data_IF_445959160718
#
_entry.id   IF_445959160718
#
_cell.length_a   1.000
_cell.length_b   1.000
_cell.length_c   1.000
_cell.angle_alpha   90.00
_cell.angle_beta   90.00
_cell.angle_gamma   90.00
#
_symmetry.space_group_name_H-M   'P 1'
#
loop_
_entity.id
_entity.type
_entity.pdbx_description
1 polymer ?
#
# COMPACT_ATOMS: atom_id res chain seq x y z
N UNK A 1 10.60 1.54 5.37
CA UNK A 1 10.27 0.85 4.61
C UNK A 1 8.89 2.09 4.01
N UNK A 2 8.49 2.16 3.07
CA UNK A 2 7.63 3.22 2.74
C UNK A 2 6.45 2.82 1.53
N UNK A 3 5.30 3.09 1.25
CA UNK A 3 4.55 2.60 0.63
C UNK A 3 4.08 3.93 0.56
N UNK A 4 3.64 4.84 -1.09
CA UNK A 4 2.98 5.84 -1.76
C UNK A 4 2.49 5.23 -2.92
N UNK A 5 0.67 5.98 -2.69
CA UNK A 5 0.13 5.97 -3.48
C UNK A 5 -0.12 7.08 -4.13
N UNK A 6 -0.29 7.56 -5.55
CA UNK A 6 -0.73 9.07 -5.92
C UNK A 6 -1.95 8.69 -6.81
N UNK A 7 -2.59 9.82 -7.19
CA UNK A 7 -3.59 9.99 -8.29
C UNK A 7 -5.02 9.06 -7.91
N UNK A 8 -5.72 9.52 -8.80
CA UNK A 8 -6.83 8.67 -8.92
C UNK A 8 -7.61 7.60 -9.88
N UNK A 9 -7.45 6.87 -9.79
CA UNK A 9 -8.00 5.58 -10.69
C UNK A 9 -9.36 6.25 -11.32
N UNK A 10 -9.84 6.94 -10.55
CA UNK A 10 -11.49 6.80 -10.80
C UNK A 10 -11.72 8.06 -11.84
N UNK A 11 -11.26 9.10 -12.01
CA UNK A 11 -12.03 9.85 -12.25
C UNK A 11 -13.84 10.28 -12.95
N UNK A 12 -13.94 9.26 -11.82
CA UNK A 12 -15.93 9.49 -11.61
C UNK A 12 -16.59 8.14 -12.55
N UNK A 13 -15.55 7.72 -13.29
CA UNK A 13 -16.05 6.49 -13.99
C UNK A 13 -16.45 5.16 -13.63
N UNK A 14 -17.47 4.43 -13.48
CA UNK A 14 -17.75 3.05 -12.67
C UNK A 14 -16.63 1.87 -13.15
N UNK A 15 -15.77 2.03 -14.40
CA UNK A 15 -14.50 0.72 -14.45
C UNK A 15 -13.36 1.33 -13.76
N UNK A 16 -13.25 2.23 -12.99
CA UNK A 16 -12.13 3.33 -12.60
C UNK A 16 -12.23 3.06 -10.85
N UNK A 17 -13.52 2.95 -10.87
CA UNK A 17 -13.93 3.17 -9.17
C UNK A 17 -13.63 1.75 -8.48
N UNK A 18 -13.56 0.63 -9.61
CA UNK A 18 -13.03 -0.56 -9.23
C UNK A 18 -11.66 -1.07 -8.87
N UNK A 19 -10.81 -0.64 -9.78
CA UNK A 19 -9.89 -0.11 -9.87
C UNK A 19 -9.03 0.71 -8.57
N UNK A 20 -9.81 2.08 -8.22
CA UNK A 20 -9.53 2.72 -6.52
C UNK A 20 -9.97 1.54 -5.22
N UNK A 21 -10.88 0.98 -5.77
CA UNK A 21 -11.11 -0.01 -4.76
C UNK A 21 -10.43 -0.77 -3.70
N UNK A 22 -10.02 -1.76 -5.35
CA UNK A 22 -9.10 -2.61 -5.12
C UNK A 22 -7.52 -1.86 -4.59
N UNK A 23 -7.02 -1.23 -5.27
CA UNK A 23 -6.09 -0.23 -4.34
C UNK A 23 -5.93 0.18 -3.32
N UNK A 24 -7.01 0.81 -2.78
CA UNK A 24 -7.44 1.03 -1.84
C UNK A 24 -7.70 -0.25 -0.75
N UNK A 25 -8.14 -0.90 -0.91
CA UNK A 25 -8.24 -2.28 0.05
C UNK A 25 -7.00 -2.62 0.52
N UNK A 26 -5.76 -2.64 -0.56
CA UNK A 26 -4.57 -3.41 -0.36
C UNK A 26 -3.64 -1.96 0.30
N UNK A 27 -4.13 -1.19 0.25
CA UNK A 27 -3.00 -0.27 1.04
C UNK A 27 -3.79 0.19 2.35
N UNK A 28 -5.20 -0.08 2.67
CA UNK A 28 -5.67 0.13 4.14
C UNK A 28 -5.15 -1.22 4.65
N UNK A 29 -5.44 -2.79 3.82
CA UNK A 29 -4.92 -4.00 4.78
C UNK A 29 -3.50 -3.85 5.02
N UNK A 30 -2.80 -2.99 4.62
CA UNK A 30 -0.68 -2.86 4.81
C UNK A 30 -1.14 -1.98 6.12
N UNK A 31 -1.91 -0.98 5.68
CA UNK A 31 -2.14 -0.47 7.43
C UNK A 31 -2.58 -1.22 8.74
N UNK A 32 -3.22 -1.63 8.26
CA UNK A 32 -4.04 -1.96 9.33
C UNK A 32 -2.93 -3.55 9.65
N UNK A 33 -2.04 -4.09 8.79
CA UNK A 33 -1.35 -5.33 9.32
C UNK A 33 -0.30 -4.76 10.38
N UNK A 34 -0.32 -3.43 9.76
CA UNK A 34 1.43 -3.05 10.32
C UNK A 34 0.71 -2.39 11.88
N UNK A 35 -0.40 -1.60 12.06
CA UNK A 35 -0.76 -1.78 13.01
C UNK A 35 -0.99 -2.54 14.55
N UNK A 36 -1.52 -3.80 14.37
CA UNK A 36 -1.53 -5.06 14.71
C UNK A 36 0.00 -5.81 14.91
N UNK A 37 0.99 -5.34 13.86
CA UNK A 37 2.51 -5.33 14.06
C UNK A 37 3.02 -4.36 14.58
N UNK A 38 2.39 -3.88 15.52
CA UNK A 38 3.39 -2.49 16.27
C UNK A 38 4.20 -3.31 17.05
N UNK A 39 4.13 -3.94 17.75
CA UNK A 39 4.87 -4.58 18.99
C UNK A 39 6.38 -4.95 18.00
N UNK A 40 6.16 -4.76 16.56
CA UNK A 40 7.40 -5.79 15.58
C UNK A 40 8.52 -4.18 15.08
N UNK A 41 7.69 -3.26 15.29
CA UNK A 41 8.34 -1.93 14.94
C UNK A 41 8.59 -1.25 16.23
N UNK A 42 9.90 0.07 15.67
CA UNK A 42 10.56 0.99 16.24
C UNK A 42 9.79 1.35 17.05
N UNK A 43 8.63 2.48 16.11
CA UNK A 43 7.83 3.37 16.61
C UNK A 43 6.31 2.99 16.05
N UNK A 44 5.20 3.93 16.05
CA UNK A 44 4.22 3.46 15.41
C UNK A 44 4.19 3.57 13.73
N UNK A 45 3.37 2.91 13.21
CA UNK A 45 3.34 3.56 11.51
C UNK A 45 2.95 4.58 11.04
N UNK A 46 3.14 5.01 10.48
CA UNK A 46 2.67 6.57 9.98
C UNK A 46 1.84 6.28 8.85
N UNK A 47 0.84 6.59 8.70
CA UNK A 47 -0.25 6.33 7.95
C UNK A 47 -1.16 7.37 7.61
N UNK A 48 -1.12 8.17 6.42
CA UNK A 48 -1.86 9.04 5.91
C UNK A 48 -2.64 8.78 4.49
N UNK A 49 -3.98 8.87 4.81
CA UNK A 49 -4.49 8.95 3.65
C UNK A 49 -5.52 10.41 3.29
N UNK A 50 -5.31 11.29 2.42
CA UNK A 50 -5.68 11.95 1.90
C UNK A 50 -6.29 12.07 0.25
N UNK A 51 -7.32 12.80 0.07
CA UNK A 51 -7.98 12.69 -1.47
C UNK A 51 -6.94 12.64 -2.68
N UNK A 52 -6.89 11.42 -3.23
CA UNK A 52 -6.13 11.45 -4.22
C UNK A 52 -4.44 10.88 -4.03
N UNK A 53 -4.19 10.87 -2.36
CA UNK A 53 -3.04 10.21 -1.94
C UNK A 53 -2.69 9.80 -0.50
N UNK A 54 -1.83 8.74 -0.76
CA UNK A 54 -2.10 7.73 0.03
C UNK A 54 -0.69 7.40 1.14
N UNK A 55 0.00 7.35 2.02
CA UNK A 55 1.42 7.30 2.31
C UNK A 55 1.59 6.57 3.67
N UNK A 56 2.17 5.61 3.53
CA UNK A 56 2.56 4.55 4.76
C UNK A 56 3.96 3.97 4.76
N UNK A 57 4.50 4.15 6.12
CA UNK A 57 5.90 4.35 6.39
C UNK A 57 6.13 3.47 7.56
N UNK A 58 6.75 2.44 8.02
CA UNK A 58 7.56 2.11 9.19
C UNK A 58 8.74 1.72 9.23
N UNK A 59 9.25 2.17 10.68
CA UNK A 59 10.95 1.35 10.48
C UNK A 59 10.53 0.11 11.47
N UNK A 60 10.82 -0.76 11.19
CA UNK A 60 11.18 -2.39 11.71
C UNK A 60 11.99 -2.41 12.81
N UNK A 61 11.73 -3.33 13.92
CA UNK A 61 12.98 -3.59 14.45
C UNK A 61 14.17 -4.34 13.95
N UNK A 62 15.16 -4.25 14.08
CA UNK A 62 16.05 -5.14 13.24
C UNK A 62 15.75 -6.64 13.09
N UNK A 63 15.78 -7.27 14.33
CA UNK A 63 15.41 -8.10 14.22
C UNK A 63 14.00 -9.07 13.64
N UNK A 64 12.91 -8.28 13.10
CA UNK A 64 12.16 -8.58 12.33
C UNK A 64 11.65 -7.45 11.22
N UNK A 65 12.60 -7.38 10.80
CA UNK A 65 12.75 -6.84 9.27
C UNK A 65 12.21 -7.84 7.99
N UNK A 66 12.43 -8.92 8.15
CA UNK A 66 12.76 -9.94 7.74
C UNK A 66 10.38 -10.16 7.56
N UNK A 67 9.90 -9.70 8.87
CA UNK A 67 8.76 -10.30 8.73
C UNK A 67 8.02 -9.00 8.22
N UNK A 68 8.32 -7.78 8.56
CA UNK A 68 7.57 -6.56 8.20
C UNK A 68 7.91 -6.60 6.38
N UNK A 69 9.17 -6.83 5.88
CA UNK A 69 9.48 -6.96 4.68
C UNK A 69 8.48 -7.80 4.10
N UNK A 70 8.18 -8.81 4.38
CA UNK A 70 7.32 -9.56 3.57
C UNK A 70 5.84 -9.13 3.92
N UNK A 71 5.26 -8.87 5.15
CA UNK A 71 4.45 -8.05 5.48
C UNK A 71 4.07 -6.92 3.71
N UNK A 72 4.49 -5.98 3.55
CA UNK A 72 4.86 -5.01 2.58
C UNK A 72 4.77 -5.66 1.04
N UNK A 73 5.69 -6.86 1.12
CA UNK A 73 5.58 -7.85 -0.68
C UNK A 73 4.61 -8.46 -1.20
N UNK A 74 3.93 -8.91 0.23
CA UNK A 74 2.41 -9.25 0.27
C UNK A 74 1.70 -8.59 -0.73
N UNK A 75 1.51 -7.40 0.07
CA UNK A 75 0.35 -6.39 -0.80
C UNK A 75 1.05 -5.67 -1.80
N UNK A 76 2.12 -5.76 -2.01
CA UNK A 76 2.85 -5.23 -3.41
C UNK A 76 2.17 -6.27 -4.25
N UNK A 77 2.38 -7.69 -3.75
CA UNK A 77 1.81 -8.54 -5.16
C UNK A 77 0.66 -7.97 -5.46
N UNK A 78 -0.66 -8.43 -4.44
CA UNK A 78 -1.95 -7.22 -5.15
C UNK A 78 -1.96 -6.71 -5.44
N UNK A 79 -1.36 -5.30 -5.43
CA UNK A 79 -1.50 -4.13 -6.57
C UNK A 79 -0.65 -4.08 -7.46
N UNK A 80 0.15 -5.21 -7.46
CA UNK A 80 0.87 -5.79 -9.04
C UNK A 80 -0.18 -5.75 -10.05
N UNK A 81 -0.63 -7.33 -9.26
CA UNK A 81 -1.87 -8.06 -10.16
C UNK A 81 -2.74 -7.13 -10.67
N UNK A 82 -3.43 -5.99 -10.01
CA UNK A 82 -4.24 -4.83 -10.43
C UNK A 82 -3.67 -3.98 -11.34
N UNK A 83 -2.35 -3.51 -11.03
CA UNK A 83 -1.81 -2.69 -12.11
C UNK A 83 -1.74 -4.03 -13.66
N UNK A 84 -1.41 -4.76 -13.57
CA UNK A 84 -1.55 -5.63 -15.19
C UNK A 84 -2.47 -5.99 -15.33
N UNK A 85 -4.00 -5.68 -14.61
CA UNK A 85 -5.53 -6.36 -15.10
C UNK A 85 -5.94 -4.81 -15.98
N UNK A 86 -5.38 -3.92 -15.08
CA UNK A 86 -5.49 -2.25 -15.13
C UNK A 86 -4.29 -1.60 -15.55
N UNK A 87 -3.45 -1.95 -16.79
CA UNK A 87 -2.14 -0.98 -17.08
C UNK A 87 -2.34 0.52 -17.58
N UNK A 88 -4.01 0.54 -18.22
CA UNK A 88 -4.05 2.08 -17.92
C UNK A 88 -4.67 2.78 -16.71
N UNK A 89 -4.74 2.17 -16.09
CA UNK A 89 -5.08 3.20 -14.55
C UNK A 89 -4.17 3.45 -14.00
N UNK A 90 -3.10 2.12 -13.60
CA UNK A 90 -2.80 2.26 -12.39
C UNK A 90 -0.88 1.92 -13.43
N UNK A 91 0.02 3.10 -12.71
CA UNK A 91 1.15 2.77 -13.10
C UNK A 91 1.90 1.85 -11.39
N UNK A 92 2.68 0.69 -11.56
CA UNK A 92 2.76 -0.03 -10.34
C UNK A 92 4.79 0.04 -10.57
N UNK A 93 5.19 0.90 -9.78
CA UNK A 93 6.41 1.34 -9.47
C UNK A 93 7.61 0.81 -8.38
N UNK A 94 8.57 0.09 -8.27
CA UNK A 94 9.23 -0.57 -7.18
C UNK A 94 10.68 0.16 -7.01
N UNK A 95 10.94 1.17 -5.59
CA UNK A 95 12.00 1.90 -5.90
C UNK A 95 12.95 1.28 -4.62
N UNK A 96 14.17 0.94 -4.58
CA UNK A 96 14.80 0.34 -3.46
C UNK A 96 15.83 1.41 -3.04
#
# INVERSE_FOLDING_TARGET
>A
MELEINGHAGHGKKGKDIVCSAISTLFYTLGEALYESVYLLEDAPIFKDEEGEGYLACTPKEEHKNTINRTYWTVLVGMHMVAEQYPQNVKFQVEK
#
